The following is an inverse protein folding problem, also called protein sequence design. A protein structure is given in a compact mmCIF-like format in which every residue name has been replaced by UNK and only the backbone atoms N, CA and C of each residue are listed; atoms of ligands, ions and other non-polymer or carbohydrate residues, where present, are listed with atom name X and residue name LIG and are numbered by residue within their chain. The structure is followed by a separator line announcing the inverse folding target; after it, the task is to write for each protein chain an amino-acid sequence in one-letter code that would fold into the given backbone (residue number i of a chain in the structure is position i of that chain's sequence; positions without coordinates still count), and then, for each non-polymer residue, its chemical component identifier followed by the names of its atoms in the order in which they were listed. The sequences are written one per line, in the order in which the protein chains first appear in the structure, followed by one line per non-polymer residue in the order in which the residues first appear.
data_IF_674700582089
#
_entry.id   IF_674700582089
#
_cell.length_a   1.000
_cell.length_b   1.000
_cell.length_c   1.000
_cell.angle_alpha   90.00
_cell.angle_beta   90.00
_cell.angle_gamma   90.00
#
_symmetry.space_group_name_H-M   'P 1'
#
loop_
_entity.id
_entity.type
_entity.pdbx_description
1 polymer ?
#
# COMPACT_ATOMS: atom_id res chain seq x y z
N UNK A 1 47.54 -14.60 -3.01
CA UNK A 1 47.07 -15.05 -1.68
C UNK A 1 45.65 -14.48 -1.41
N UNK A 2 44.94 -15.18 -1.43
CA UNK A 2 43.52 -14.80 -1.67
C UNK A 2 42.78 -14.68 -0.21
N UNK A 3 42.76 -13.39 0.44
CA UNK A 3 41.33 -13.51 1.35
C UNK A 3 40.23 -12.75 0.40
N UNK A 4 39.48 -13.66 0.05
CA UNK A 4 38.12 -13.23 0.74
C UNK A 4 37.32 -14.56 -0.06
N UNK A 5 36.53 -15.19 0.70
CA UNK A 5 35.16 -16.28 0.53
C UNK A 5 34.74 -16.83 1.65
N UNK A 6 34.55 -16.10 2.44
CA UNK A 6 33.40 -16.57 3.58
C UNK A 6 31.99 -16.10 3.71
N UNK A 7 31.83 -17.47 3.39
CA UNK A 7 29.81 -17.38 2.88
C UNK A 7 28.82 -17.10 4.02
N UNK A 8 28.70 -15.84 3.91
CA UNK A 8 27.58 -14.62 4.26
C UNK A 8 26.56 -15.44 4.60
N UNK A 9 26.63 -16.29 5.90
CA UNK A 9 25.41 -16.93 6.91
C UNK A 9 24.40 -15.82 6.77
N UNK A 10 22.87 -16.30 6.57
CA UNK A 10 21.97 -15.37 6.64
C UNK A 10 21.81 -15.37 8.57
N UNK A 11 21.61 -13.59 8.36
CA UNK A 11 21.39 -13.36 10.03
C UNK A 11 19.70 -13.93 10.07
N UNK A 12 19.77 -14.27 11.13
CA UNK A 12 17.99 -15.10 11.70
C UNK A 12 17.96 -13.79 12.46
N UNK A 13 16.75 -13.15 12.06
CA UNK A 13 16.33 -11.87 12.56
C UNK A 13 15.19 -11.98 13.74
N UNK A 14 14.72 -13.60 14.08
CA UNK A 14 14.03 -13.81 14.83
C UNK A 14 14.33 -14.15 16.40
N UNK A 15 16.15 -13.67 16.35
CA UNK A 15 16.64 -13.86 17.95
C UNK A 15 16.98 -12.03 18.17
N UNK A 16 16.89 -11.17 17.41
CA UNK A 16 17.57 -9.84 17.69
C UNK A 16 16.42 -9.29 18.43
N UNK A 17 17.07 -8.72 19.57
CA UNK A 17 16.02 -7.99 20.64
C UNK A 17 16.45 -6.49 19.74
N UNK A 18 15.00 -5.81 18.76
CA UNK A 18 15.04 -4.54 18.27
C UNK A 18 15.18 -3.44 18.90
N UNK A 19 16.05 -2.38 18.89
CA UNK A 19 15.82 -1.16 19.51
C UNK A 19 15.47 -0.05 18.88
N UNK A 20 13.84 0.66 18.92
CA UNK A 20 13.35 1.13 18.05
C UNK A 20 13.98 2.45 18.10
N UNK A 21 14.96 3.03 18.61
CA UNK A 21 15.64 3.93 18.94
C UNK A 21 16.64 3.98 17.78
N UNK A 22 17.40 3.36 17.42
CA UNK A 22 18.54 2.76 16.51
C UNK A 22 17.86 2.07 14.97
N UNK A 23 16.93 1.89 15.40
CA UNK A 23 15.88 1.33 13.88
C UNK A 23 15.47 2.91 13.14
N UNK A 24 15.01 3.90 14.20
CA UNK A 24 14.36 5.03 13.35
C UNK A 24 15.34 5.89 13.23
N UNK A 25 17.06 5.46 13.26
CA UNK A 25 18.21 6.80 12.83
C UNK A 25 17.75 6.72 11.50
N UNK A 26 17.63 5.58 10.88
CA UNK A 26 17.19 5.39 9.33
C UNK A 26 15.96 6.25 8.86
N UNK A 27 15.82 7.03 8.07
CA UNK A 27 14.41 7.77 7.43
C UNK A 27 13.56 6.63 7.16
N UNK A 28 12.51 6.93 7.38
CA UNK A 28 11.42 5.31 6.67
C UNK A 28 11.55 5.13 5.36
N UNK A 29 11.85 6.13 4.81
CA UNK A 29 10.98 6.07 3.23
C UNK A 29 12.22 5.30 2.51
N UNK A 30 13.60 5.35 3.54
CA UNK A 30 14.93 5.10 2.82
C UNK A 30 15.08 3.69 3.75
N UNK A 31 14.53 2.88 4.51
CA UNK A 31 14.24 1.49 5.48
C UNK A 31 13.51 1.15 4.55
N UNK A 32 12.44 1.28 4.05
CA UNK A 32 10.91 0.46 3.47
C UNK A 32 11.51 0.72 1.99
N UNK A 33 12.00 1.28 1.12
CA UNK A 33 12.95 1.88 0.12
C UNK A 33 13.77 0.64 -0.34
N UNK A 34 14.49 0.23 0.45
CA UNK A 34 15.38 -0.40 0.87
C UNK A 34 15.84 -1.74 1.10
N UNK A 35 14.19 -1.57 1.98
CA UNK A 35 14.12 -2.83 2.66
C UNK A 35 15.15 -3.51 3.85
N UNK A 36 15.54 -2.76 4.43
CA UNK A 36 16.75 -2.57 5.29
C UNK A 36 16.57 -1.85 7.37
N UNK A 37 16.85 -2.22 7.89
CA UNK A 37 16.40 -2.19 9.27
C UNK A 37 17.73 -2.39 9.88
N UNK A 38 18.81 -0.71 10.65
CA UNK A 38 19.61 -0.90 11.69
C UNK A 38 19.16 -1.71 13.08
N UNK A 39 20.12 -2.76 13.12
CA UNK A 39 19.75 -3.81 14.33
C UNK A 39 20.56 -4.36 15.65
N UNK A 40 21.62 -3.69 15.17
CA UNK A 40 22.72 -3.62 16.55
C UNK A 40 23.95 -2.17 16.13
N UNK A 41 24.38 -1.75 17.33
CA UNK A 41 25.17 -0.49 17.55
C UNK A 41 26.54 -1.75 18.17
N UNK A 42 27.56 -1.32 17.86
CA UNK A 42 28.76 -1.53 18.70
C UNK A 42 30.35 -0.69 18.53
N UNK A 43 30.84 -0.43 19.06
CA UNK A 43 32.23 0.75 19.02
C UNK A 43 31.64 1.72 18.17
N UNK A 44 30.73 2.05 18.10
CA UNK A 44 30.42 3.28 16.89
C UNK A 44 30.07 2.44 15.54
N UNK A 45 29.83 1.37 15.59
CA UNK A 45 29.59 1.09 13.84
C UNK A 45 27.98 0.24 13.93
N UNK A 46 27.35 0.56 13.33
CA UNK A 46 26.04 0.26 12.98
C UNK A 46 25.82 -1.02 11.90
N UNK A 47 25.43 -2.08 12.80
CA UNK A 47 24.75 -3.25 12.06
C UNK A 47 23.47 -3.26 11.02
N UNK A 48 23.76 -3.21 9.62
CA UNK A 48 22.14 -2.92 9.13
C UNK A 48 21.99 -4.10 8.36
N UNK A 49 20.61 -4.50 8.87
CA UNK A 49 20.16 -5.73 8.18
C UNK A 49 19.26 -6.00 6.76
N UNK A 50 19.81 -5.99 5.55
CA UNK A 50 19.46 -5.45 4.62
C UNK A 50 18.84 -6.62 3.32
N UNK A 51 17.87 -6.61 2.26
CA UNK A 51 17.18 -7.57 2.04
C UNK A 51 17.99 -7.58 0.79
N UNK A 52 18.59 -7.26 -0.14
CA UNK A 52 19.99 -6.72 -0.69
C UNK A 52 21.08 -6.07 -0.82
N UNK A 53 22.21 -6.71 0.12
CA UNK A 53 23.19 -5.93 0.23
C UNK A 53 24.11 -5.99 -0.49
N UNK A 54 24.21 -6.48 -1.91
CA UNK A 54 24.74 -6.07 -3.09
C UNK A 54 24.39 -4.70 -3.93
N UNK A 55 23.26 -4.05 -3.54
CA UNK A 55 22.92 -3.10 -4.11
C UNK A 55 24.02 -1.69 -3.35
N UNK A 56 25.24 -1.04 -4.35
CA UNK A 56 25.87 -0.03 -3.68
C UNK A 56 24.97 1.46 -4.07
N UNK A 57 24.29 1.61 -4.44
CA UNK A 57 23.35 2.78 -4.56
C UNK A 57 22.81 2.98 -3.02
N UNK A 58 21.73 1.71 -2.68
CA UNK A 58 20.96 1.87 -1.89
C UNK A 58 22.33 1.46 -0.30
N UNK A 59 23.13 1.23 -0.22
CA UNK A 59 23.97 1.02 0.23
C UNK A 59 24.59 2.51 0.97
N UNK A 60 25.17 3.02 -0.34
CA UNK A 60 25.39 4.40 -0.15
C UNK A 60 24.74 5.73 0.59
N UNK A 61 23.46 5.02 -0.07
CA UNK A 61 22.34 6.54 0.62
C UNK A 61 22.37 5.77 2.32
N UNK A 62 22.31 4.74 2.60
CA UNK A 62 21.94 4.51 3.89
C UNK A 62 23.37 4.63 5.13
N UNK A 63 24.49 4.25 4.50
CA UNK A 63 25.71 5.29 5.30
C UNK A 63 25.75 6.58 5.04
N UNK A 64 25.36 7.48 3.89
CA UNK A 64 25.30 8.68 4.01
C UNK A 64 24.20 9.56 4.97
N UNK A 65 23.00 8.55 5.51
CA UNK A 65 21.58 8.40 6.19
C UNK A 65 22.06 8.69 7.84
N UNK A 66 23.17 7.48 7.83
CA UNK A 66 23.31 7.12 9.40
C UNK A 66 24.29 7.53 9.81
N UNK A 67 25.43 8.57 8.63
CA UNK A 67 27.22 9.48 9.57
C UNK A 67 27.66 8.58 9.38
N UNK A 68 28.01 7.51 9.09
CA UNK A 68 28.56 6.17 9.37
C UNK A 68 29.05 5.61 8.20
N UNK A 69 30.06 4.45 8.33
CA UNK A 69 30.23 3.01 7.25
C UNK A 69 29.43 1.88 8.34
N UNK A 70 28.08 1.66 8.02
CA UNK A 70 27.52 0.49 8.65
C UNK A 70 27.85 -0.60 8.00
N UNK A 71 28.04 -1.81 8.95
CA UNK A 71 28.21 -3.15 8.24
C UNK A 71 26.59 -3.88 7.77
N UNK A 72 27.00 -3.95 6.61
CA UNK A 72 25.80 -4.57 6.12
C UNK A 72 25.44 -6.00 5.96
N UNK A 73 24.00 -6.60 6.77
CA UNK A 73 23.91 -8.16 6.95
C UNK A 73 22.75 -8.79 5.93
N UNK A 74 23.12 -9.41 5.84
CA UNK A 74 21.61 -9.85 4.22
C UNK A 74 20.40 -10.46 5.78
N UNK A 75 19.42 -10.06 5.41
CA UNK A 75 18.17 -10.59 6.47
C UNK A 75 17.28 -10.61 5.60
N UNK A 76 16.21 -11.75 5.66
CA UNK A 76 15.31 -11.94 5.12
C UNK A 76 14.19 -10.91 5.00
N UNK A 77 13.87 -10.32 3.29
CA UNK A 77 12.99 -9.28 2.94
C UNK A 77 11.42 -9.47 3.76
N UNK A 78 10.78 -10.33 3.94
CA UNK A 78 9.19 -10.67 4.69
C UNK A 78 9.18 -10.35 6.26
N UNK A 79 10.99 -10.57 6.99
CA UNK A 79 10.89 -10.28 7.87
C UNK A 79 11.30 -8.92 8.49
N UNK A 80 12.49 -8.71 7.33
CA UNK A 80 12.80 -7.14 7.97
C UNK A 80 11.41 -5.93 7.86
N UNK A 81 10.51 -6.43 6.97
CA UNK A 81 9.31 -5.11 6.46
C UNK A 81 8.72 -5.72 7.74
N UNK A 82 8.41 -6.93 7.88
CA UNK A 82 7.42 -7.22 9.19
C UNK A 82 7.84 -5.89 10.72
N UNK A 83 9.15 -6.11 10.84
CA UNK A 83 10.15 -5.50 11.90
C UNK A 83 10.31 -4.16 11.73
N UNK A 84 10.33 -3.48 10.20
CA UNK A 84 10.18 -2.53 10.07
C UNK A 84 8.42 -1.80 10.13
N UNK A 85 7.31 -2.86 10.03
CA UNK A 85 6.14 -1.97 10.18
C UNK A 85 6.13 -2.27 11.96
N UNK A 86 6.45 -3.24 12.42
CA UNK A 86 6.50 -2.74 13.92
C UNK A 86 7.18 -1.38 14.86
N UNK A 87 7.99 -1.62 14.35
CA UNK A 87 9.23 0.01 14.68
C UNK A 87 8.04 1.05 14.66
N UNK A 88 7.66 1.20 13.52
CA UNK A 88 7.09 2.85 12.58
C UNK A 88 5.51 2.68 12.72
N UNK A 89 5.11 1.63 13.53
CA UNK A 89 3.50 1.25 13.87
C UNK A 89 3.19 1.42 15.49
N UNK A 90 4.29 1.54 16.05
CA UNK A 90 4.70 2.02 17.72
C UNK A 90 5.01 3.26 17.72
N UNK A 91 4.32 4.49 18.24
CA UNK A 91 4.78 5.75 18.41
C UNK A 91 5.58 6.49 17.67
N UNK A 92 5.40 7.27 16.65
CA UNK A 92 5.70 8.57 16.64
C UNK A 92 4.94 9.49 15.69
N UNK A 93 4.56 10.51 16.22
CA UNK A 93 4.14 11.34 15.75
C UNK A 93 4.50 12.34 14.76
N UNK A 94 4.20 11.11 13.36
CA UNK A 94 4.72 11.77 12.04
C UNK A 94 3.61 12.74 12.24
N UNK A 95 3.61 13.96 11.95
CA UNK A 95 2.94 15.44 11.29
C UNK A 95 2.08 14.61 10.10
N UNK A 96 1.19 13.77 9.95
CA UNK A 96 0.65 13.41 8.95
C UNK A 96 0.31 14.48 7.98
N UNK A 97 0.76 14.38 6.78
CA UNK A 97 0.52 15.42 5.93
C UNK A 97 -0.36 14.90 4.55
N UNK A 98 -1.74 15.40 4.44
CA UNK A 98 -2.39 15.35 3.34
C UNK A 98 -2.12 16.39 2.14
N UNK A 99 -2.07 16.17 0.82
CA UNK A 99 -2.40 16.81 -0.07
C UNK A 99 -3.79 16.77 -0.77
N UNK A 100 -4.21 18.12 -0.62
CA UNK A 100 -5.49 17.75 -0.98
C UNK A 100 -5.71 18.71 -2.54
N UNK A 101 -6.15 17.72 -3.83
CA UNK A 101 -6.04 18.12 -5.09
C UNK A 101 -7.78 18.02 -5.57
N UNK A 102 -7.89 18.81 -5.69
CA UNK A 102 -9.55 19.12 -6.37
C UNK A 102 -9.86 20.69 -7.46
N UNK A 103 -10.47 20.87 -8.38
CA UNK A 103 -11.13 21.67 -9.23
C UNK A 103 -12.00 22.52 -7.88
N UNK A 104 -12.09 23.83 -8.38
CA UNK A 104 -12.74 25.03 -7.87
C UNK A 104 -14.19 24.59 -7.69
N UNK A 105 -14.98 23.97 -8.40
CA UNK A 105 -16.21 23.51 -8.34
C UNK A 105 -16.50 21.94 -7.04
N UNK A 106 -15.58 21.45 -6.91
CA UNK A 106 -15.39 20.64 -6.13
C UNK A 106 -14.69 20.61 -4.78
N UNK A 107 -14.23 21.91 -4.73
CA UNK A 107 -13.04 22.57 -3.95
C UNK A 107 -13.66 22.10 -2.37
N UNK A 108 -15.20 22.75 -1.67
CA UNK A 108 -15.91 22.72 -1.20
C UNK A 108 -16.29 21.19 0.04
N UNK A 109 -17.23 20.92 -1.08
CA UNK A 109 -16.88 18.76 -0.97
C UNK A 109 -15.99 18.16 -0.85
N UNK A 110 -14.67 18.42 -1.30
CA UNK A 110 -13.37 17.29 -1.25
C UNK A 110 -12.59 18.07 -0.02
N UNK A 111 -12.85 18.99 0.36
CA UNK A 111 -11.97 19.85 1.33
C UNK A 111 -12.46 19.29 2.55
N UNK A 112 -13.74 19.87 2.91
CA UNK A 112 -14.47 19.40 3.87
C UNK A 112 -14.54 17.65 4.49
N UNK A 113 -14.46 17.19 3.04
CA UNK A 113 -14.28 15.13 3.62
C UNK A 113 -12.50 15.02 3.83
N UNK A 114 -11.82 15.44 3.33
CA UNK A 114 -10.10 15.89 3.49
C UNK A 114 -10.26 16.21 5.00
N UNK A 115 -10.71 17.35 5.18
CA UNK A 115 -10.59 18.01 6.85
C UNK A 115 -11.00 17.16 8.35
N UNK A 116 -12.09 16.21 7.51
CA UNK A 116 -12.83 14.99 8.64
C UNK A 116 -11.74 13.94 8.46
N UNK A 117 -11.23 13.74 7.70
CA UNK A 117 -10.24 12.80 7.61
C UNK A 117 -8.89 12.95 8.23
N UNK A 118 -8.08 14.23 7.69
CA UNK A 118 -7.41 14.62 8.51
C UNK A 118 -7.20 15.08 10.08
N UNK A 119 -8.53 15.31 10.91
CA UNK A 119 -8.72 15.96 11.93
C UNK A 119 -8.72 14.07 12.59
N UNK A 120 -9.07 13.70 12.17
CA UNK A 120 -9.10 12.00 12.55
C UNK A 120 -7.55 10.94 12.83
N UNK A 121 -7.00 11.70 11.46
CA UNK A 121 -5.93 11.00 11.53
C UNK A 121 -4.57 11.95 12.16
N UNK A 122 -5.55 13.40 12.79
CA UNK A 122 -3.92 13.97 13.42
C UNK A 122 -2.61 14.46 12.22
N UNK A 123 -3.60 14.86 11.18
CA UNK A 123 -3.41 15.24 9.41
C UNK A 123 -3.10 16.58 9.82
N UNK A 124 -2.56 17.73 9.14
CA UNK A 124 -1.88 18.87 8.16
C UNK A 124 -2.72 18.77 6.89
N UNK A 125 -3.19 19.58 6.31
CA UNK A 125 -3.69 19.60 4.93
C UNK A 125 -3.38 20.58 4.45
N UNK A 126 -2.83 20.33 3.19
CA UNK A 126 -2.38 21.50 2.39
C UNK A 126 -3.28 21.15 1.12
N UNK A 127 -3.84 22.27 0.81
CA UNK A 127 -4.08 22.29 -1.11
C UNK A 127 -3.24 23.02 -2.15
N UNK A 128 -3.81 21.99 -2.96
CA UNK A 128 -3.24 22.41 -4.45
C UNK A 128 -4.39 22.45 -5.44
N UNK A 129 -4.67 23.51 -6.11
CA UNK A 129 -5.93 23.65 -6.76
C UNK A 129 -5.36 23.05 -8.28
N UNK A 130 -5.94 22.35 -9.02
CA UNK A 130 -6.03 21.45 -10.51
C UNK A 130 -6.46 22.81 -11.61
N UNK A 131 -5.27 23.02 -11.84
CA UNK A 131 -5.27 24.14 -13.09
C UNK A 131 -5.64 22.78 -14.35
N UNK A 132 -6.10 23.11 -14.87
CA UNK A 132 -6.75 22.22 -16.62
C UNK A 132 -5.30 21.88 -17.40
N UNK A 133 -4.87 23.05 -17.49
CA UNK A 133 -4.05 23.52 -18.45
C UNK A 133 -2.58 21.90 -18.38
N UNK A 134 -3.36 20.70 -19.25
CA UNK A 134 -2.38 19.47 -18.90
C UNK A 134 -0.96 19.62 -19.33
N UNK A 135 -0.25 18.47 -18.67
CA UNK A 135 0.95 18.22 -18.55
C UNK A 135 2.25 18.38 -17.39
N UNK A 136 2.12 19.82 -16.99
CA UNK A 136 2.48 20.23 -15.73
C UNK A 136 2.00 19.43 -14.23
N UNK A 137 0.89 18.85 -14.45
CA UNK A 137 -0.12 18.70 -13.29
C UNK A 137 0.67 17.15 -12.67
N UNK A 138 1.05 16.32 -13.29
CA UNK A 138 1.88 15.32 -12.95
C UNK A 138 3.17 15.83 -12.50
N UNK A 139 4.14 16.40 -13.39
CA UNK A 139 5.24 16.96 -12.63
C UNK A 139 5.17 17.26 -11.37
N UNK A 140 4.46 18.03 -11.67
CA UNK A 140 4.04 19.23 -10.16
C UNK A 140 3.71 18.19 -8.78
N UNK A 141 2.47 17.13 -8.87
CA UNK A 141 2.53 16.36 -8.01
C UNK A 141 3.70 15.62 -7.78
N UNK A 142 3.68 14.40 -8.90
CA UNK A 142 4.74 13.87 -8.20
C UNK A 142 5.90 14.44 -7.69
N UNK A 143 6.59 15.68 -7.93
CA UNK A 143 7.37 16.87 -7.14
C UNK A 143 7.05 17.03 -5.85
N UNK A 144 5.51 17.75 -5.51
CA UNK A 144 5.07 17.51 -4.24
C UNK A 144 4.91 16.39 -3.43
N UNK A 145 4.80 15.30 -4.29
CA UNK A 145 4.65 14.09 -3.42
C UNK A 145 6.11 13.71 -2.60
N UNK A 146 7.28 14.47 -3.71
CA UNK A 146 8.22 13.58 -2.80
C UNK A 146 8.39 14.59 -1.69
N UNK A 147 7.74 16.24 -1.29
CA UNK A 147 8.09 16.79 0.08
C UNK A 147 7.02 16.13 0.95
N UNK A 148 7.39 14.93 1.54
CA UNK A 148 6.90 14.06 2.54
C UNK A 148 5.33 14.16 3.12
N UNK A 149 4.66 14.03 2.00
CA UNK A 149 3.20 13.67 2.10
C UNK A 149 2.73 12.08 2.83
N UNK A 150 1.59 11.62 3.07
CA UNK A 150 1.58 10.48 3.20
C UNK A 150 0.23 10.27 2.82
N UNK A 151 -0.30 10.97 2.14
CA UNK A 151 -2.01 10.84 1.65
C UNK A 151 -2.23 12.06 0.87
N UNK A 152 -2.72 11.39 -1.03
CA UNK A 152 -3.07 12.50 -2.03
C UNK A 152 -4.44 12.17 -1.69
N UNK A 153 -5.26 13.54 -1.25
CA UNK A 153 -6.84 13.23 -1.81
C UNK A 153 -6.70 14.40 -3.30
N UNK A 154 -7.35 12.92 -4.03
CA UNK A 154 -8.34 13.92 -5.30
C UNK A 154 -9.20 13.88 -5.77
N UNK A 155 -10.41 14.82 -5.77
CA UNK A 155 -11.60 14.89 -6.01
C UNK A 155 -11.66 14.62 -7.55
N UNK A 156 -12.67 13.55 -7.72
CA UNK A 156 -12.92 13.50 -9.34
C UNK A 156 -13.91 14.31 -9.73
N UNK A 157 -14.01 14.86 -10.97
CA UNK A 157 -15.05 15.77 -11.19
C UNK A 157 -15.89 14.99 -11.78
N UNK A 158 -17.31 15.82 -11.27
CA UNK A 158 -19.13 15.71 -11.37
C UNK A 158 -19.36 15.54 -12.66
N UNK A 159 -18.89 15.25 -13.89
CA UNK A 159 -19.28 15.02 -15.24
C UNK A 159 -18.80 13.47 -15.72
N UNK A 160 -20.26 12.91 -16.02
CA UNK A 160 -20.22 11.62 -16.35
C UNK A 160 -18.68 11.19 -17.16
N UNK A 161 -17.57 10.24 -16.83
CA UNK A 161 -16.34 10.17 -16.84
C UNK A 161 -16.85 9.12 -18.13
N UNK A 162 -17.63 9.43 -19.62
CA UNK A 162 -17.74 8.83 -20.33
C UNK A 162 -16.39 9.56 -21.60
N UNK A 163 -16.18 11.00 -21.34
CA UNK A 163 -14.79 11.03 -21.95
C UNK A 163 -13.68 12.33 -22.68
N UNK A 164 -13.61 12.72 -20.67
CA UNK A 164 -12.29 13.88 -21.00
C UNK A 164 -11.23 13.32 -19.92
N UNK A 165 -11.64 13.35 -18.72
CA UNK A 165 -10.51 12.98 -17.56
C UNK A 165 -9.57 11.81 -17.90
N UNK A 166 -10.92 10.76 -18.15
CA UNK A 166 -9.76 9.32 -18.06
C UNK A 166 -9.57 8.25 -19.29
N UNK A 167 -9.97 9.45 -20.46
CA UNK A 167 -10.11 9.06 -21.67
C UNK A 167 -8.41 9.22 -22.48
N UNK A 168 -7.58 9.19 -21.07
CA UNK A 168 -6.22 9.09 -21.98
C UNK A 168 -4.93 8.47 -20.48
N UNK A 169 -3.39 7.83 -21.28
CA UNK A 169 -3.33 7.47 -20.52
C UNK A 169 -2.01 8.09 -19.12
N UNK A 170 -2.17 9.26 -19.01
CA UNK A 170 -2.20 10.12 -18.01
C UNK A 170 -2.72 9.65 -16.76
N UNK A 171 -3.99 9.83 -16.46
CA UNK A 171 -4.83 8.85 -15.15
C UNK A 171 -3.86 7.46 -14.70
N UNK A 172 -3.60 6.75 -15.73
CA UNK A 172 -2.86 4.90 -15.48
C UNK A 172 -0.96 5.82 -15.10
N UNK A 173 -0.87 6.16 -15.75
CA UNK A 173 0.70 7.03 -15.29
C UNK A 173 0.58 7.59 -13.65
N UNK A 174 -0.58 8.49 -13.47
CA UNK A 174 -0.48 9.23 -11.74
C UNK A 174 -0.36 7.73 -11.27
N UNK A 175 -1.68 6.85 -11.32
CA UNK A 175 -1.56 5.99 -10.12
C UNK A 175 -0.25 5.37 -10.48
N UNK A 176 0.24 4.66 -11.38
CA UNK A 176 1.47 3.72 -11.31
C UNK A 176 2.98 4.35 -11.47
N UNK A 177 2.78 5.89 -11.29
CA UNK A 177 3.83 7.04 -11.06
C UNK A 177 4.35 7.17 -9.63
N UNK A 178 3.35 7.60 -8.56
CA UNK A 178 2.98 8.10 -7.22
C UNK A 178 3.70 6.88 -6.35
N UNK A 179 4.68 7.15 -5.82
CA UNK A 179 4.88 6.55 -4.40
C UNK A 179 3.85 6.39 -3.16
N UNK A 180 3.33 7.36 -3.30
CA UNK A 180 2.65 7.72 -2.10
C UNK A 180 1.32 6.99 -1.84
N UNK A 181 0.28 6.72 -1.50
CA UNK A 181 -1.42 5.99 -1.19
C UNK A 181 -1.63 6.99 -1.81
N UNK A 182 -3.06 7.17 -2.48
CA UNK A 182 -3.93 7.89 -3.32
C UNK A 182 -5.35 7.47 -2.96
N UNK A 183 -5.93 8.72 -2.45
CA UNK A 183 -7.59 8.60 -2.12
C UNK A 183 -8.38 9.67 -3.19
N UNK A 184 -8.77 8.75 -4.04
CA UNK A 184 -9.76 8.96 -5.03
C UNK A 184 -11.37 9.46 -4.57
N UNK A 185 -11.79 10.46 -4.60
CA UNK A 185 -13.03 10.52 -3.76
C UNK A 185 -14.01 11.48 -5.21
N UNK A 186 -14.84 10.37 -5.52
CA UNK A 186 -15.57 10.71 -6.62
C UNK A 186 -17.01 10.76 -6.39
N UNK A 187 -17.44 10.16 -5.13
CA UNK A 187 -18.39 10.95 -3.97
C UNK A 187 -18.22 10.84 -2.91
N UNK A 188 -18.26 12.34 -1.69
CA UNK A 188 -18.46 11.60 -0.72
C UNK A 188 -19.08 10.51 0.42
N UNK A 189 -18.66 9.62 0.92
CA UNK A 189 -19.54 9.17 1.72
C UNK A 189 -19.24 9.46 3.29
N UNK A 190 -20.11 9.46 4.48
CA UNK A 190 -19.33 9.67 5.62
C UNK A 190 -20.97 9.30 6.21
N UNK A 191 -20.78 8.53 7.66
CA UNK A 191 -19.20 8.21 8.15
C UNK A 191 -19.01 7.09 7.60
N UNK A 192 -17.63 6.97 7.98
CA UNK A 192 -17.14 5.57 6.97
C UNK A 192 -16.73 4.78 8.23
N UNK A 193 -18.22 3.62 8.04
CA UNK A 193 -18.60 2.89 9.13
C UNK A 193 -18.68 1.00 8.26
N UNK A 194 -18.68 1.42 6.87
CA UNK A 194 -18.06 0.05 6.11
C UNK A 194 -17.11 0.32 5.32
N UNK A 195 -15.83 -0.86 5.41
CA UNK A 195 -15.23 -0.67 4.22
C UNK A 195 -14.79 -1.59 3.65
N UNK A 196 -14.77 -1.80 2.78
CA UNK A 196 -14.20 -2.76 1.53
C UNK A 196 -12.24 -2.68 1.45
N UNK A 197 -11.73 -3.86 1.60
CA UNK A 197 -10.37 -3.75 1.09
C UNK A 197 -10.89 -5.36 0.00
N UNK A 198 -9.80 -4.77 -1.24
CA UNK A 198 -9.90 -5.65 -2.13
C UNK A 198 -8.25 -6.38 -1.83
N UNK A 199 -8.43 -7.89 -1.68
CA UNK A 199 -6.69 -8.47 -1.60
C UNK A 199 -6.78 -9.25 -3.19
N UNK A 200 -5.59 -9.19 -2.89
CA UNK A 200 -4.88 -9.79 -4.62
C UNK A 200 -3.81 -10.96 -4.49
N UNK A 201 -3.25 -11.05 -3.18
CA UNK A 201 -2.52 -12.07 -2.88
C UNK A 201 -0.71 -11.73 -3.13
N UNK A 202 -0.88 -10.01 -3.25
CA UNK A 202 0.31 -9.11 -3.87
C UNK A 202 0.66 -8.46 -2.83
N UNK A 203 2.16 -8.26 -2.58
CA UNK A 203 3.16 -7.23 -1.28
C UNK A 203 2.10 -6.10 -0.58
N UNK A 204 1.76 -5.73 -1.76
CA UNK A 204 0.88 -4.19 -1.81
C UNK A 204 -0.07 -4.58 -0.71
N UNK A 205 -0.72 -5.72 -0.50
CA UNK A 205 -2.09 -6.29 0.12
C UNK A 205 -1.72 -5.09 1.39
N UNK A 206 -0.43 -5.47 2.12
CA UNK A 206 -0.25 -5.37 3.29
C UNK A 206 -0.69 -3.72 4.09
N UNK A 207 -0.08 -3.17 2.69
CA UNK A 207 -0.09 -1.76 3.16
C UNK A 207 -1.69 -1.60 3.11
N UNK A 208 -2.47 -1.65 1.89
CA UNK A 208 -3.82 -2.43 2.14
C UNK A 208 -4.62 -2.29 3.38
N UNK A 209 -4.50 -3.31 4.12
CA UNK A 209 -4.76 -3.94 5.32
C UNK A 209 -4.35 -2.69 6.50
N UNK A 210 -2.71 -2.38 6.12
CA UNK A 210 -2.58 -1.12 7.60
C UNK A 210 -3.20 0.33 7.28
N UNK A 211 -3.60 0.60 6.39
CA UNK A 211 -4.66 1.85 5.72
C UNK A 211 -6.10 1.65 6.36
N UNK A 212 -6.54 0.07 5.93
CA UNK A 212 -8.02 -0.08 6.44
C UNK A 212 -8.01 -0.27 7.78
N UNK A 213 -6.64 -0.71 9.08
CA UNK A 213 -6.91 -0.91 10.33
C UNK A 213 -6.68 0.41 10.80
N UNK A 214 -5.91 1.26 10.39
CA UNK A 214 -5.80 2.73 10.62
C UNK A 214 -6.81 3.84 10.90
N UNK A 215 -7.44 3.55 9.32
CA UNK A 215 -8.80 4.21 9.49
C UNK A 215 -10.00 3.49 10.33
N UNK A 216 -10.27 2.24 10.13
CA UNK A 216 -10.99 1.69 10.78
C UNK A 216 -10.96 1.80 12.61
N UNK A 217 -9.48 1.68 12.99
CA UNK A 217 -9.31 1.99 14.31
C UNK A 217 -10.32 3.50 14.56
N UNK A 218 -9.68 4.03 13.75
CA UNK A 218 -10.13 6.00 13.88
C UNK A 218 -12.15 5.92 13.83
N UNK A 219 -12.47 5.58 13.26
CA UNK A 219 -14.23 5.36 13.05
C UNK A 219 -14.56 4.42 13.81
N UNK A 220 -14.19 3.42 13.81
CA UNK A 220 -15.18 1.80 14.82
C UNK A 220 -15.43 1.24 13.69
N UNK A 221 -15.09 1.36 12.20
CA UNK A 221 -15.63 0.61 11.05
C UNK A 221 -15.66 -0.94 10.98
N UNK A 222 -16.30 -1.26 10.20
CA UNK A 222 -16.42 -2.88 9.98
C UNK A 222 -15.57 -2.77 8.42
N UNK A 223 -14.81 -3.87 8.55
CA UNK A 223 -13.87 -4.46 7.49
C UNK A 223 -14.49 -5.64 6.88
N UNK A 224 -14.69 -5.47 5.47
CA UNK A 224 -14.83 -6.36 4.84
C UNK A 224 -13.61 -6.61 4.13
N UNK A 225 -12.80 -7.89 4.09
CA UNK A 225 -11.06 -8.35 3.56
C UNK A 225 -12.28 -9.09 2.24
N UNK A 226 -12.06 -8.69 0.80
CA UNK A 226 -12.76 -9.50 -0.87
C UNK A 226 -11.27 -10.04 -1.10
N UNK A 227 -11.03 -11.29 -0.49
CA UNK A 227 -10.19 -11.93 -1.97
C UNK A 227 -10.92 -12.70 -2.91
N UNK A 228 -10.50 -12.73 -4.09
CA UNK A 228 -11.03 -12.75 -5.64
C UNK A 228 -9.78 -13.76 -6.09
N UNK A 229 -10.93 -15.36 -6.19
CA UNK A 229 -9.48 -16.38 -7.09
C UNK A 229 -9.80 -16.29 -8.58
N UNK A 230 -9.03 -15.94 -9.53
CA UNK A 230 -9.48 -15.68 -10.95
C UNK A 230 -10.04 -17.04 -11.70
N UNK A 231 -11.06 -17.24 -12.05
CA UNK A 231 -11.25 -18.50 -12.91
C UNK A 231 -10.54 -18.42 -13.93
N UNK A 232 -8.73 -19.23 -14.02
CA UNK A 232 -7.84 -19.90 -14.49
C UNK A 232 -8.53 -20.26 -16.09
N UNK A 233 -8.16 -19.46 -17.32
CA UNK A 233 -8.61 -20.11 -18.24
C UNK A 233 -8.04 -21.33 -18.88
N UNK A 234 -9.01 -22.29 -19.91
CA UNK A 234 -8.80 -23.42 -20.04
C UNK A 234 -7.65 -23.92 -20.65
N UNK A 235 -6.62 -23.11 -21.06
CA UNK A 235 -5.26 -23.57 -22.36
C UNK A 235 -4.31 -23.25 -21.21
N UNK A 236 -4.70 -22.99 -19.68
CA UNK A 236 -3.48 -22.98 -18.93
C UNK A 236 -3.55 -24.05 -17.44
N UNK A 237 -4.72 -24.43 -17.59
CA UNK A 237 -5.19 -25.71 -16.74
C UNK A 237 -3.24 -27.03 -17.41
N UNK A 238 -3.43 -27.46 -16.22
CA UNK A 238 -1.93 -28.26 -15.84
C UNK A 238 -0.49 -27.31 -15.52
N UNK A 239 -0.47 -26.25 -15.75
CA UNK A 239 0.75 -25.60 -15.11
C UNK A 239 0.15 -25.29 -13.99
N UNK A 240 0.99 -25.92 -12.97
CA UNK A 240 1.08 -25.69 -11.11
C UNK A 240 1.23 -24.14 -10.93
N UNK A 241 1.76 -23.31 -12.05
CA UNK A 241 1.96 -21.95 -11.39
C UNK A 241 0.55 -21.13 -11.51
N UNK A 242 -0.36 -21.85 -12.10
CA UNK A 242 -1.50 -21.19 -12.22
C UNK A 242 -2.96 -21.97 -11.39
N UNK A 243 -2.82 -23.20 -11.30
CA UNK A 243 -4.05 -24.10 -10.89
C UNK A 243 -4.44 -23.65 -9.43
N UNK A 244 -4.28 -22.62 -8.67
CA UNK A 244 -4.82 -21.71 -7.71
C UNK A 244 -6.71 -22.02 -7.64
N UNK A 245 -6.78 -22.89 -7.22
CA UNK A 245 -8.46 -23.22 -7.17
C UNK A 245 -8.83 -22.49 -5.54
N UNK A 246 -9.99 -22.78 -4.86
CA UNK A 246 -10.81 -21.97 -3.85
C UNK A 246 -10.14 -22.89 -2.83
N UNK A 247 -10.53 -24.44 -3.34
CA UNK A 247 -9.73 -25.48 -2.41
C UNK A 247 -8.13 -25.18 -1.42
N UNK A 248 -7.32 -25.05 -2.65
CA UNK A 248 -6.16 -24.66 -2.20
C UNK A 248 -5.66 -23.54 -1.72
N UNK A 249 -6.63 -22.57 -1.90
CA UNK A 249 -6.85 -21.38 -1.19
C UNK A 249 -7.08 -21.63 0.66
N UNK A 250 -8.12 -22.63 0.71
CA UNK A 250 -8.64 -22.95 1.84
C UNK A 250 -7.04 -24.19 2.84
N UNK A 251 -6.48 -24.74 1.72
CA UNK A 251 -5.04 -25.26 2.57
C UNK A 251 -3.93 -24.37 2.70
N UNK A 252 -3.75 -24.68 3.82
CA UNK A 252 -3.07 -23.43 4.89
C UNK A 252 -1.25 -23.08 3.91
N UNK A 253 -1.08 -23.94 3.26
CA UNK A 253 0.32 -23.98 2.58
C UNK A 253 0.53 -22.61 1.34
N UNK A 254 -0.43 -22.28 0.71
CA UNK A 254 -0.44 -21.04 -0.18
C UNK A 254 -0.33 -19.99 -0.01
N UNK A 255 0.72 -19.59 -0.53
CA UNK A 255 1.06 -17.78 -0.42
C UNK A 255 -0.14 -17.13 -0.44
N UNK A 256 -1.51 -16.80 -1.17
CA UNK A 256 -2.49 -16.06 -0.97
C UNK A 256 -2.73 -16.29 0.35
N UNK A 257 -3.38 -17.84 0.95
CA UNK A 257 -4.15 -18.33 2.01
C UNK A 257 -3.32 -17.46 2.92
N UNK A 258 -1.91 -18.16 3.23
CA UNK A 258 -1.26 -17.53 4.56
C UNK A 258 -1.21 -15.37 4.62
N UNK A 259 -1.16 -14.93 3.38
CA UNK A 259 -1.32 -13.68 3.29
C UNK A 259 -2.85 -12.79 3.79
N UNK A 260 -3.88 -13.85 3.17
CA UNK A 260 -5.21 -13.90 3.82
C UNK A 260 -5.36 -13.70 5.46
N UNK A 261 -4.79 -15.29 5.81
CA UNK A 261 -4.22 -14.99 6.95
C UNK A 261 -3.95 -14.16 8.22
N UNK A 262 -2.90 -13.82 7.77
CA UNK A 262 -2.27 -13.13 8.58
C UNK A 262 -3.14 -11.31 8.53
N UNK A 263 -3.33 -11.54 7.22
CA UNK A 263 -4.69 -9.75 7.46
C UNK A 263 -5.69 -10.01 8.26
N UNK A 264 -6.52 -11.48 8.63
CA UNK A 264 -7.55 -11.62 9.00
C UNK A 264 -7.01 -11.48 10.79
N UNK A 265 -6.18 -12.60 11.21
CA UNK A 265 -5.32 -12.66 12.33
C UNK A 265 -4.79 -10.63 13.10
N UNK A 266 -4.22 -9.85 11.98
CA UNK A 266 -3.94 -8.81 12.45
C UNK A 266 -5.43 -7.61 12.97
N UNK A 267 -6.71 -8.07 12.10
CA UNK A 267 -7.59 -7.43 12.44
C UNK A 267 -8.38 -7.76 13.70
N UNK A 268 -8.18 -9.50 14.18
CA UNK A 268 -8.58 -10.14 15.43
C UNK A 268 -7.55 -9.37 16.24
N UNK A 269 -6.31 -9.48 16.10
CA UNK A 269 -5.64 -8.99 17.00
C UNK A 269 -5.82 -7.13 17.34
N UNK A 270 -5.85 -6.12 16.55
CA UNK A 270 -6.52 -4.48 16.45
C UNK A 270 -7.87 -4.16 17.38
N UNK A 271 -8.59 -6.02 17.60
CA UNK A 271 -10.05 -5.92 18.03
C UNK A 271 -10.92 -5.45 17.13
N UNK A 272 -10.90 -5.21 15.69
CA UNK A 272 -11.86 -4.43 14.61
C UNK A 272 -12.65 -5.59 14.39
N UNK A 273 -14.19 -5.22 14.15
CA UNK A 273 -14.82 -6.00 13.43
C UNK A 273 -14.79 -6.42 11.74
N UNK A 274 -14.09 -8.00 11.34
CA UNK A 274 -13.73 -8.10 10.83
C UNK A 274 -14.99 -9.10 9.94
N UNK A 275 -15.00 -8.85 8.40
CA UNK A 275 -15.67 -10.15 7.82
C UNK A 275 -14.52 -10.45 6.61
N UNK A 276 -14.26 -12.05 6.11
CA UNK A 276 -13.32 -12.36 5.40
C UNK A 276 -14.34 -12.86 4.22
N UNK A 277 -14.33 -12.69 3.09
CA UNK A 277 -14.98 -13.75 1.93
C UNK A 277 -14.14 -13.93 1.29
N UNK A 278 -14.55 -14.72 0.02
CA UNK A 278 -13.51 -15.48 -0.57
C UNK A 278 -14.40 -15.75 -2.09
N UNK A 279 -14.25 -15.49 -2.86
CA UNK A 279 -14.87 -15.63 -4.69
C UNK A 279 -14.37 -16.16 -5.09
N UNK A 280 -14.96 -16.52 -6.07
CA UNK A 280 -13.90 -17.19 -7.36
C UNK A 280 -14.84 -16.69 -8.55
N UNK A 281 -13.79 -16.30 -9.81
CA UNK A 281 -14.79 -15.73 -10.98
C UNK A 281 -13.64 -14.54 -11.51
N UNK A 282 -14.74 -13.34 -12.33
CA UNK A 282 -13.62 -12.62 -12.61
C UNK A 282 -13.53 -11.33 -11.82
N UNK A 283 -12.40 -10.50 -11.25
CA UNK A 283 -12.20 -9.97 -10.53
C UNK A 283 -13.07 -8.58 -10.85
N UNK A 284 -13.46 -8.12 -11.26
CA UNK A 284 -13.81 -7.13 -11.83
C UNK A 284 -15.60 -7.11 -11.10
N UNK A 285 -15.98 -8.15 -11.71
CA UNK A 285 -17.62 -8.94 -11.41
C UNK A 285 -17.51 -9.09 -10.37
N UNK A 286 -16.92 -9.84 -9.80
CA UNK A 286 -17.06 -9.95 -8.26
C UNK A 286 -16.76 -8.65 -7.33
N UNK A 287 -16.24 -7.70 -7.67
CA UNK A 287 -15.87 -6.71 -6.87
C UNK A 287 -17.25 -5.91 -6.95
N UNK A 288 -17.67 -5.69 -8.47
CA UNK A 288 -18.55 -4.93 -8.70
C UNK A 288 -19.96 -5.33 -8.27
N UNK A 289 -20.31 -6.83 -8.11
CA UNK A 289 -21.72 -7.80 -7.50
C UNK A 289 -21.03 -7.28 -5.95
N UNK A 290 -19.86 -7.63 -5.06
CA UNK A 290 -19.83 -7.18 -3.51
C UNK A 290 -20.04 -5.25 -3.79
N UNK A 291 -19.68 -4.58 -4.03
CA UNK A 291 -20.15 -3.25 -4.39
C UNK A 291 -21.89 -3.03 -4.21
N UNK A 292 -22.37 -3.64 -5.01
CA UNK A 292 -23.97 -3.55 -5.35
C UNK A 292 -24.39 -3.84 -4.26
N UNK A 293 -24.13 -5.23 -3.80
CA UNK A 293 -25.05 -5.59 -2.49
C UNK A 293 -24.69 -4.87 -0.96
N UNK A 294 -23.27 -4.83 -1.03
CA UNK A 294 -22.77 -4.10 0.53
C UNK A 294 -22.84 -2.62 0.04
N UNK A 295 -23.35 -1.98 1.46
CA UNK A 295 -23.46 -0.45 0.61
C UNK A 295 -22.03 0.06 2.04
N UNK A 296 -20.85 -0.59 1.04
CA UNK A 296 -19.77 -0.11 1.58
C UNK A 296 -19.06 1.76 1.32
N UNK A 297 -18.53 2.30 2.34
CA UNK A 297 -18.40 3.95 2.25
C UNK A 297 -17.19 4.25 1.72
N UNK A 298 -16.06 2.89 2.08
CA UNK A 298 -14.78 3.04 1.26
C UNK A 298 -14.31 1.93 0.69
N UNK A 299 -13.47 1.74 -0.72
CA UNK A 299 -12.70 0.89 -0.99
C UNK A 299 -11.38 0.97 -1.04
N UNK A 300 -10.94 0.10 -0.05
CA UNK A 300 -8.96 0.03 -0.09
C UNK A 300 -8.55 -0.96 -0.64
N UNK A 301 -7.63 -0.59 -1.61
CA UNK A 301 -6.95 -1.74 -2.97
C UNK A 301 -5.24 -1.29 -3.24
N UNK A 302 -4.88 -2.51 -3.22
CA UNK A 302 -3.33 -1.94 -3.28
C UNK A 302 -3.34 -1.43 -5.39
N UNK A 303 -2.05 -0.76 -5.25
CA UNK A 303 -1.85 0.23 -6.77
C UNK A 303 -1.59 -1.67 -7.64
N UNK A 304 -1.96 -1.33 -8.60
CA UNK A 304 -1.86 -2.21 -9.88
C UNK A 304 -0.09 -2.75 -9.93
N UNK A 305 -0.01 -4.19 -9.75
CA UNK A 305 1.54 -4.36 -9.94
C UNK A 305 2.19 -4.39 -11.34
N UNK A 306 3.44 -3.65 -11.07
CA UNK A 306 4.30 -3.59 -12.00
C UNK A 306 4.31 -5.12 -13.36
N UNK A 307 4.12 -5.93 -12.63
CA UNK A 307 4.53 -7.09 -13.79
C UNK A 307 3.09 -7.40 -14.70
N UNK A 308 3.22 -7.15 -15.92
CA UNK A 308 2.89 -7.09 -17.28
C UNK A 308 1.92 -8.39 -17.15
N UNK A 309 2.51 -9.40 -17.01
CA UNK A 309 1.93 -10.95 -16.51
C UNK A 309 0.41 -11.11 -15.51
N UNK A 310 1.09 -10.53 -13.95
CA UNK A 310 0.47 -10.70 -13.30
C UNK A 310 -0.61 -9.47 -13.92
N UNK A 311 -0.75 -8.43 -14.46
CA UNK A 311 -2.04 -7.72 -15.37
C UNK A 311 -2.67 -8.19 -15.88
N UNK A 312 -1.94 -9.06 -16.75
CA UNK A 312 -2.55 -9.97 -18.11
C UNK A 312 -3.91 -10.72 -17.35
N UNK A 313 -3.36 -11.48 -16.48
CA UNK A 313 -3.90 -12.61 -15.79
C UNK A 313 -5.31 -12.28 -14.61
N UNK A 314 -4.58 -11.49 -14.01
CA UNK A 314 -5.55 -10.72 -12.95
C UNK A 314 -6.36 -9.59 -13.06
N UNK A 315 -6.17 -8.85 -14.44
CA UNK A 315 -6.66 -8.04 -14.84
C UNK A 315 -5.98 -5.95 -14.06
N UNK A 316 -5.80 -5.31 -14.53
CA UNK A 316 -6.17 -3.88 -14.20
C UNK A 316 -7.30 -3.72 -12.98
N UNK A 317 -7.29 -3.59 -11.84
CA UNK A 317 -8.38 -3.67 -10.97
C UNK A 317 -9.12 -2.36 -10.76
N UNK A 318 -7.58 -1.58 -10.43
CA UNK A 318 -7.73 -0.07 -9.94
C UNK A 318 -8.78 0.90 -11.21
N UNK A 319 -7.74 1.14 -12.67
CA UNK A 319 -9.17 1.54 -13.33
C UNK A 319 -10.13 1.50 -13.68
N UNK A 320 -10.45 0.30 -13.79
CA UNK A 320 -12.45 0.04 -13.58
C UNK A 320 -12.69 0.33 -12.90
N UNK A 321 -11.87 -0.04 -11.23
CA UNK A 321 -13.00 -0.03 -10.19
C UNK A 321 -13.33 1.77 -9.99
N UNK A 322 -12.53 2.76 -10.57
CA UNK A 322 -12.39 4.01 -10.67
C UNK A 322 -13.39 4.31 -11.61
N UNK A 323 -13.92 3.53 -12.15
CA UNK A 323 -14.43 4.12 -13.70
C UNK A 323 -16.18 3.88 -13.45
N UNK A 324 -16.67 2.90 -12.32
CA UNK A 324 -17.65 1.84 -12.27
C UNK A 324 -18.09 2.52 -10.93
N UNK A 325 -17.21 2.85 -9.61
CA UNK A 325 -17.90 2.92 -8.73
C UNK A 325 -18.13 4.11 -8.52
N UNK A 326 -18.80 4.15 -7.69
CA UNK A 326 -19.24 5.77 -6.76
C UNK A 326 -18.55 6.07 -5.26
N UNK A 327 -17.99 5.16 -5.36
CA UNK A 327 -17.14 5.40 -3.89
C UNK A 327 -15.79 5.91 -3.71
N UNK A 328 -15.35 6.60 -2.55
CA UNK A 328 -14.43 6.77 -2.46
C UNK A 328 -13.28 5.54 -2.56
N UNK A 329 -11.99 5.92 -3.30
CA UNK A 329 -11.53 4.65 -3.80
C UNK A 329 -9.83 4.77 -2.53
N UNK A 330 -9.46 4.65 -2.03
CA UNK A 330 -7.86 4.16 -1.38
C UNK A 330 -7.20 3.71 -2.15
N UNK A 331 -6.30 3.83 -2.84
CA UNK A 331 -4.97 3.04 -3.46
C UNK A 331 -3.64 3.13 -2.42
N UNK A 332 -3.57 2.24 -1.93
CA UNK A 332 -2.05 1.88 -1.05
C UNK A 332 -1.01 1.43 -1.97
N UNK A 333 0.32 1.69 -2.00
CA UNK A 333 1.62 1.63 -2.00
C UNK A 333 2.43 0.52 -1.49
#
# INVERSE_FOLDING_TARGET
MNEDNRPTRPLFLDQVTLNPELARRLPPDLAFRCHTLPVAESDGAITVAMANPGDLRARNAIAAALGTSPFFVQGDRETIDTLLAEVWSTEIGFQTRFLVCSTQNRFEEVNDYACRLGSLLHAEIEYLELNEESGFFLNNLTKKAEDGYNLIILGAQDRPIKKRLFSRPVSERILSQLPIPLLVVQKTRWPLSKMLILLRGEEGDCSTVDWGIRLAQAYNATITLLAIVPSIPVMYQGLKRFEVGLYELLSTECALGQRLRRAAERLVKENLNGTLRLRQGSPEWQSRYELSVGDYDLVIVSADPDDWLHRYIMGGLVYPLLHWTDRPVLIAK
#
